data_IF_315779955050
#
_entry.id   IF_315779955050
#
_cell.length_a   1.000
_cell.length_b   1.000
_cell.length_c   1.000
_cell.angle_alpha   90.00
_cell.angle_beta   90.00
_cell.angle_gamma   90.00
#
_symmetry.space_group_name_H-M   'P 1'
#
loop_
_entity.id
_entity.type
_entity.pdbx_description
1 polymer ?
#
# COMPACT_ATOMS: atom_id res chain seq x y z
N UNK A 1 33.05 -7.82 3.28
CA UNK A 1 34.17 -7.84 2.77
C UNK A 1 34.89 -6.69 3.35
N UNK A 2 34.60 -5.31 3.33
CA UNK A 2 35.15 -4.51 3.76
C UNK A 2 35.82 -4.27 5.47
N UNK A 3 34.37 -4.62 6.30
CA UNK A 3 34.74 -4.55 7.46
C UNK A 3 36.09 -5.63 8.12
N UNK A 4 35.89 -7.27 7.43
CA UNK A 4 37.03 -8.21 7.27
C UNK A 4 38.15 -7.64 7.03
N UNK A 5 38.78 -7.25 5.68
CA UNK A 5 39.96 -6.79 5.38
C UNK A 5 40.52 -5.39 6.30
N UNK A 6 39.38 -4.20 7.49
CA UNK A 6 39.70 -4.04 8.35
C UNK A 6 40.09 -4.75 9.74
N UNK A 7 39.12 -5.22 9.82
CA UNK A 7 40.02 -6.52 10.94
C UNK A 7 41.38 -7.15 10.73
N UNK A 8 41.50 -7.40 9.26
CA UNK A 8 42.62 -8.09 9.09
C UNK A 8 43.89 -7.19 9.40
N UNK A 9 43.75 -6.03 8.42
CA UNK A 9 44.49 -4.70 8.80
C UNK A 9 45.02 -4.43 9.67
N UNK A 10 44.22 -4.49 10.71
CA UNK A 10 44.13 -3.86 12.41
C UNK A 10 44.64 -5.14 13.38
N UNK A 11 44.48 -6.15 12.89
CA UNK A 11 45.78 -7.36 13.18
C UNK A 11 47.04 -7.36 12.83
N UNK A 12 47.23 -6.63 11.51
CA UNK A 12 48.75 -7.14 10.83
C UNK A 12 49.46 -5.47 12.02
N UNK A 13 48.80 -4.87 11.51
CA UNK A 13 49.39 -3.23 13.00
C UNK A 13 49.44 -3.69 14.17
N UNK A 14 48.63 -4.25 14.78
CA UNK A 14 49.00 -5.03 15.98
C UNK A 14 50.83 -5.65 15.89
N UNK A 15 50.55 -6.53 15.24
CA UNK A 15 51.24 -7.76 15.08
C UNK A 15 53.21 -6.64 14.79
N UNK A 16 53.31 -5.38 13.99
CA UNK A 16 53.75 -4.34 13.84
C UNK A 16 54.30 -3.57 15.00
N UNK A 17 53.29 -3.59 16.17
CA UNK A 17 53.86 -2.67 17.13
C UNK A 17 53.44 -1.41 16.81
N UNK A 18 52.19 -1.14 15.78
CA UNK A 18 51.74 -0.05 15.27
C UNK A 18 50.30 0.38 16.19
N UNK A 19 49.58 -0.98 16.79
CA UNK A 19 48.31 -0.69 17.50
C UNK A 19 48.66 -1.53 19.23
N UNK A 20 48.44 -1.47 20.06
CA UNK A 20 48.92 -2.19 21.05
C UNK A 20 47.13 -2.91 20.87
N UNK A 21 47.87 -4.43 21.66
CA UNK A 21 46.78 -5.38 22.10
C UNK A 21 44.87 -4.95 22.37
N UNK A 22 44.93 -3.84 23.61
CA UNK A 22 44.06 -3.17 23.84
C UNK A 22 42.84 -2.66 23.14
N UNK A 23 43.74 -1.86 22.12
CA UNK A 23 43.00 -0.53 21.15
C UNK A 23 42.39 -2.08 20.00
N UNK A 24 43.29 -2.76 19.65
CA UNK A 24 43.20 -3.97 18.76
C UNK A 24 41.85 -4.79 19.56
N UNK A 25 42.34 -5.15 20.53
CA UNK A 25 40.53 -5.98 21.37
C UNK A 25 39.22 -5.22 20.88
N UNK A 26 39.68 -3.88 20.93
CA UNK A 26 38.08 -2.91 21.24
C UNK A 26 37.92 -2.30 20.09
N UNK A 27 38.70 -2.35 19.51
CA UNK A 27 38.63 -1.79 17.47
C UNK A 27 37.77 -3.23 17.07
N UNK A 28 37.92 -4.29 17.20
CA UNK A 28 37.39 -5.61 16.67
C UNK A 28 36.08 -5.84 17.18
N UNK A 29 36.20 -5.65 19.11
CA UNK A 29 34.72 -5.98 18.89
C UNK A 29 33.54 -4.71 18.42
N UNK A 30 34.24 -3.56 18.03
CA UNK A 30 33.19 -2.19 17.50
C UNK A 30 32.36 -2.72 16.10
N UNK A 31 33.50 -3.33 15.67
CA UNK A 31 34.14 -3.54 14.04
C UNK A 31 32.80 -4.70 14.02
N UNK A 32 32.72 -5.82 14.56
CA UNK A 32 32.08 -7.07 14.73
C UNK A 32 30.89 -6.90 15.06
N UNK A 33 30.58 -6.02 16.04
CA UNK A 33 29.14 -5.65 16.68
C UNK A 33 28.44 -4.80 15.39
N UNK A 34 29.36 -3.60 14.61
CA UNK A 34 29.03 -3.08 13.31
C UNK A 34 28.49 -4.27 12.00
N UNK A 35 28.86 -5.25 11.86
CA UNK A 35 28.83 -5.93 11.05
C UNK A 35 27.72 -6.79 11.38
N UNK A 36 27.03 -7.67 12.45
CA UNK A 36 26.11 -8.20 13.08
C UNK A 36 25.44 -6.98 12.86
N UNK A 37 25.10 -5.72 12.88
CA UNK A 37 23.52 -5.00 13.26
C UNK A 37 23.45 -4.53 11.41
N UNK A 38 24.30 -4.25 10.63
CA UNK A 38 24.72 -4.29 9.32
C UNK A 38 23.95 -5.79 8.63
N UNK A 39 23.86 -7.03 8.79
CA UNK A 39 23.31 -7.96 8.63
C UNK A 39 22.18 -8.22 8.84
N UNK A 40 21.67 -7.38 10.06
CA UNK A 40 20.04 -7.62 9.85
C UNK A 40 19.32 -6.63 9.40
N UNK A 41 20.25 -5.52 9.24
CA UNK A 41 19.39 -3.91 8.78
C UNK A 41 19.06 -3.85 7.64
N UNK A 42 20.19 -4.16 6.53
CA UNK A 42 19.93 -4.01 5.00
C UNK A 42 18.94 -5.10 4.62
N UNK A 43 18.68 -6.71 5.20
CA UNK A 43 17.79 -7.37 4.83
C UNK A 43 16.17 -6.65 5.42
N UNK A 44 16.23 -6.15 6.82
CA UNK A 44 14.76 -5.79 7.10
C UNK A 44 14.26 -4.39 6.26
N UNK A 45 15.80 -3.23 5.59
CA UNK A 45 15.14 -2.22 4.99
C UNK A 45 14.72 -2.73 3.78
N UNK A 46 15.83 -3.87 2.62
CA UNK A 46 15.24 -3.96 1.65
C UNK A 46 13.46 -4.63 1.33
N UNK A 47 13.68 -5.46 2.82
CA UNK A 47 12.00 -5.89 2.21
C UNK A 47 11.30 -4.82 2.60
N UNK A 48 11.13 -3.65 3.91
CA UNK A 48 10.51 -2.77 3.98
C UNK A 48 10.12 -2.01 2.53
N UNK A 49 11.67 -1.80 1.79
CA UNK A 49 11.19 -0.77 0.31
C UNK A 49 10.28 -1.75 -0.51
N UNK A 50 11.11 -3.20 -0.72
CA UNK A 50 9.88 -3.95 -1.35
C UNK A 50 8.66 -3.93 -1.21
N UNK A 51 8.21 -4.15 -0.06
CA UNK A 51 6.55 -3.68 0.72
C UNK A 51 6.33 -2.70 0.35
N UNK A 52 7.02 -1.78 0.13
CA UNK A 52 6.45 0.06 -0.11
C UNK A 52 6.32 0.13 -1.71
N UNK A 53 7.52 -0.73 -2.40
CA UNK A 53 7.13 -0.38 -3.39
C UNK A 53 6.36 -1.17 -4.45
N UNK A 54 6.10 -2.74 -4.20
CA UNK A 54 5.06 -3.56 -4.53
C UNK A 54 3.77 -2.48 -4.64
N UNK A 55 3.66 -1.52 -3.25
CA UNK A 55 2.05 -1.22 -2.97
C UNK A 55 2.22 -0.02 -3.96
N UNK A 56 3.14 0.68 -4.06
CA UNK A 56 2.86 2.15 -5.12
C UNK A 56 3.01 1.60 -6.62
N UNK A 57 3.36 0.31 -7.05
CA UNK A 57 3.15 -0.19 -8.43
C UNK A 57 1.97 -0.88 -8.58
N UNK A 58 0.86 -1.28 -6.99
CA UNK A 58 -0.14 -1.42 -7.35
C UNK A 58 -1.21 -0.40 -6.95
N UNK A 59 -0.85 0.24 -6.44
CA UNK A 59 -1.80 1.57 -6.75
C UNK A 59 -1.43 2.38 -8.02
N UNK A 60 -0.22 2.25 -8.70
CA UNK A 60 -0.68 2.64 -9.98
C UNK A 60 -0.98 1.61 -11.12
N UNK A 61 -0.65 0.61 -11.28
CA UNK A 61 -1.76 -0.20 -11.62
C UNK A 61 -3.47 -0.40 -11.96
N UNK A 62 -3.77 0.11 -10.05
CA UNK A 62 -4.83 0.61 -9.59
C UNK A 62 -5.45 2.08 -10.59
N UNK A 63 -4.40 2.96 -10.90
CA UNK A 63 -4.74 4.25 -11.33
C UNK A 63 -5.29 4.14 -12.78
N UNK A 64 -4.35 3.15 -13.26
CA UNK A 64 -4.56 2.81 -14.88
C UNK A 64 -5.90 1.80 -14.81
N UNK A 65 -6.23 1.18 -14.19
CA UNK A 65 -7.06 0.37 -14.20
C UNK A 65 -8.55 1.14 -14.25
N UNK A 66 -8.17 1.76 -13.01
CA UNK A 66 -9.69 2.54 -13.45
C UNK A 66 -9.49 3.55 -14.11
N UNK A 67 -8.94 4.04 -14.29
CA UNK A 67 -9.06 4.99 -15.56
C UNK A 67 -9.16 4.37 -16.79
N UNK A 68 -9.05 2.93 -17.52
CA UNK A 68 -9.63 2.42 -18.01
C UNK A 68 -11.74 2.06 -17.84
N UNK A 69 -11.58 1.99 -16.73
CA UNK A 69 -12.97 1.37 -15.97
C UNK A 69 -13.96 2.92 -16.12
N UNK A 70 -13.04 4.27 -15.92
CA UNK A 70 -14.09 5.62 -15.62
C UNK A 70 -14.61 5.93 -17.37
N UNK A 71 -13.84 4.70 -18.67
CA UNK A 71 -14.99 4.83 -20.00
C UNK A 71 -16.06 3.59 -19.63
N UNK A 72 -16.43 2.85 -18.41
CA UNK A 72 -18.00 2.19 -18.60
C UNK A 72 -18.91 3.20 -18.72
N UNK A 73 -19.49 2.28 -19.73
CA UNK A 73 -21.10 2.72 -19.63
C UNK A 73 -21.74 1.48 -18.68
N UNK A 74 -21.27 0.34 -18.64
CA UNK A 74 -22.18 -0.10 -18.29
C UNK A 74 -20.93 -1.39 -17.07
N UNK A 75 -21.84 -1.84 -16.01
CA UNK A 75 -21.28 -2.57 -14.92
C UNK A 75 -21.11 -3.94 -15.52
N UNK A 76 -20.19 -4.50 -16.10
CA UNK A 76 -20.12 -6.30 -16.28
C UNK A 76 -19.86 -7.04 -14.76
N UNK A 77 -20.27 -8.06 -15.41
CA UNK A 77 -19.75 -9.38 -13.93
C UNK A 77 -18.29 -9.36 -13.62
N UNK A 78 -17.85 -9.17 -15.03
CA UNK A 78 -15.99 -9.10 -14.69
C UNK A 78 -15.61 -7.91 -13.44
N UNK A 79 -15.96 -6.66 -14.16
CA UNK A 79 -15.53 -5.76 -13.72
C UNK A 79 -16.01 -5.94 -12.40
N UNK A 80 -17.31 -6.11 -11.95
CA UNK A 80 -17.71 -6.09 -10.29
C UNK A 80 -17.14 -7.11 -9.38
N UNK A 81 -16.68 -8.20 -9.70
CA UNK A 81 -15.69 -9.26 -8.98
C UNK A 81 -14.22 -9.04 -9.45
N UNK A 82 -13.45 -7.66 -9.65
CA UNK A 82 -12.90 -7.23 -9.65
C UNK A 82 -12.74 -6.26 -8.55
N UNK A 83 -13.18 -5.53 -8.57
CA UNK A 83 -13.86 -4.11 -7.71
C UNK A 83 -14.35 -4.48 -6.41
N UNK A 84 -14.75 -5.32 -6.38
CA UNK A 84 -16.07 -5.92 -4.91
C UNK A 84 -15.60 -7.11 -4.64
N UNK A 85 -14.80 -7.31 -3.30
CA UNK A 85 -14.12 -8.34 -2.35
C UNK A 85 -15.85 -9.36 -1.57
N UNK A 86 -16.54 -8.28 -1.16
CA UNK A 86 -17.78 -9.06 -0.94
C UNK A 86 -19.12 -8.34 -0.59
N UNK A 87 -19.85 -9.03 -0.72
CA UNK A 87 -21.31 -8.01 -0.43
C UNK A 87 -22.28 -8.69 0.98
N UNK A 88 -22.21 -7.85 2.14
CA UNK A 88 -22.98 -7.78 3.11
C UNK A 88 -24.12 -7.77 2.92
N UNK A 89 -25.09 -8.47 3.23
CA UNK A 89 -26.51 -8.13 3.44
C UNK A 89 -27.56 -8.52 4.61
N UNK A 90 -27.85 -7.51 5.56
CA UNK A 90 -27.99 -7.20 7.06
C UNK A 90 -29.56 -7.85 6.51
N UNK A 91 -30.20 -8.25 7.82
CA UNK A 91 -31.60 -8.75 8.43
C UNK A 91 -32.58 -7.54 7.54
N UNK A 92 -33.57 -7.83 7.53
CA UNK A 92 -34.49 -7.03 6.66
C UNK A 92 -35.20 -6.37 8.10
N UNK A 93 -35.55 -4.97 7.93
CA UNK A 93 -35.93 -4.27 9.18
C UNK A 93 -37.55 -3.75 8.83
N UNK A 94 -37.77 -2.93 9.58
CA UNK A 94 -39.33 -2.76 9.34
C UNK A 94 -39.21 -0.59 9.80
N UNK A 95 -38.72 -0.15 9.73
CA UNK A 95 -38.67 1.09 9.67
C UNK A 95 -39.73 1.88 8.90
N UNK A 96 -41.06 3.01 9.66
CA UNK A 96 -41.67 3.30 9.16
C UNK A 96 -42.58 2.84 8.49
N UNK A 97 -42.69 1.41 8.68
CA UNK A 97 -43.95 0.65 7.99
C UNK A 97 -43.46 0.06 6.74
N UNK A 98 -42.38 0.42 6.24
CA UNK A 98 -41.73 -0.13 4.95
C UNK A 98 -40.17 -0.89 5.61
N UNK A 99 -39.76 -1.76 4.74
CA UNK A 99 -38.99 -3.19 4.73
C UNK A 99 -37.72 -2.55 4.10
N UNK A 100 -36.31 -2.21 4.84
CA UNK A 100 -35.33 -1.44 4.70
C UNK A 100 -34.51 -2.86 5.19
N UNK A 101 -33.31 -2.69 4.21
CA UNK A 101 -32.34 -4.09 4.34
C UNK A 101 -30.78 -3.50 3.91
N UNK A 102 -30.34 -3.34 5.17
CA UNK A 102 -28.79 -2.69 4.94
C UNK A 102 -27.79 -3.68 3.79
N UNK A 103 -27.41 -3.21 3.19
CA UNK A 103 -26.06 -3.50 2.10
C UNK A 103 -24.92 -3.02 2.01
N UNK A 104 -24.10 -3.73 2.53
CA UNK A 104 -22.42 -3.45 2.84
C UNK A 104 -21.92 -3.81 1.96
N UNK A 105 -21.21 -3.12 0.94
CA UNK A 105 -20.29 -3.41 -0.66
C UNK A 105 -19.02 -2.94 0.05
N UNK A 106 -17.89 -4.47 0.13
CA UNK A 106 -16.31 -4.28 0.23
C UNK A 106 -15.97 -4.20 -0.71
N UNK A 107 -15.33 -3.29 -0.78
CA UNK A 107 -14.09 -2.98 -1.87
C UNK A 107 -12.83 -3.54 -1.74
N UNK A 108 -12.19 -4.11 -2.81
CA UNK A 108 -11.09 -5.16 -2.96
C UNK A 108 -9.58 -4.12 -2.22
N UNK A 109 -9.69 -2.73 -2.33
CA UNK A 109 -8.43 -1.82 -2.64
C UNK A 109 -8.77 -0.46 -1.74
N UNK A 110 -9.37 -0.57 -1.10
CA UNK A 110 -10.45 0.51 -0.46
C UNK A 110 -10.54 0.38 0.97
N UNK A 111 -10.79 -0.69 1.01
CA UNK A 111 -11.59 -1.29 2.57
C UNK A 111 -13.36 -0.91 2.38
N UNK A 112 -13.99 -0.67 3.78
CA UNK A 112 -15.09 0.01 3.28
C UNK A 112 -15.58 0.95 3.09
N UNK A 113 -15.54 1.56 2.05
CA UNK A 113 -16.59 2.34 1.35
C UNK A 113 -18.01 2.56 2.23
N UNK A 114 -17.67 3.80 3.33
CA UNK A 114 -19.04 4.06 3.91
C UNK A 114 -20.28 5.22 3.23
N UNK A 115 -20.95 3.96 2.06
CA UNK A 115 -21.72 5.15 1.22
C UNK A 115 -22.23 6.60 2.05
N UNK A 116 -22.37 7.58 1.65
CA UNK A 116 -23.03 8.76 2.51
C UNK A 116 -24.38 8.34 2.46
N UNK A 117 -25.97 8.71 3.02
CA UNK A 117 -26.43 8.89 3.01
C UNK A 117 -27.60 8.57 1.82
N UNK A 118 -28.82 7.92 2.17
CA UNK A 118 -28.96 7.44 0.38
C UNK A 118 -29.32 8.72 -0.58
N UNK A 119 -30.05 9.75 0.22
CA UNK A 119 -30.77 11.12 -0.17
C UNK A 119 -29.72 11.93 -0.95
N UNK A 120 -28.36 11.76 -0.17
CA UNK A 120 -27.02 12.70 -0.57
C UNK A 120 -26.71 11.64 -1.87
N UNK A 121 -26.46 10.79 -1.57
CA UNK A 121 -25.92 9.82 -2.94
C UNK A 121 -26.82 10.31 -3.93
N UNK A 122 -28.18 9.87 -4.18
CA UNK A 122 -29.16 10.22 -5.18
C UNK A 122 -29.13 12.10 -5.81
N UNK A 123 -28.63 12.94 -4.65
CA UNK A 123 -28.21 14.24 -5.09
C UNK A 123 -27.02 13.95 -5.76
N UNK A 124 -25.88 13.51 -5.33
CA UNK A 124 -24.65 13.59 -6.14
C UNK A 124 -24.65 12.88 -7.61
N UNK A 125 -25.45 11.88 -7.48
CA UNK A 125 -25.76 11.02 -8.51
C UNK A 125 -26.62 11.65 -10.23
N UNK A 126 -27.45 12.61 -9.56
CA UNK A 126 -28.41 13.62 -10.06
C UNK A 126 -27.38 14.25 -10.56
N UNK A 127 -26.80 15.32 -9.42
CA UNK A 127 -25.74 16.43 -10.08
C UNK A 127 -25.17 15.99 -11.22
N UNK A 128 -24.19 14.68 -10.97
CA UNK A 128 -23.16 14.16 -11.84
C UNK A 128 -23.85 13.92 -13.20
N UNK A 129 -25.23 13.33 -13.10
CA UNK A 129 -25.82 13.09 -14.34
C UNK A 129 -26.07 14.70 -15.69
N UNK A 130 -26.76 15.68 -15.00
CA UNK A 130 -26.77 16.67 -15.13
C UNK A 130 -25.62 17.58 -15.94
N UNK A 131 -24.46 17.24 -15.29
CA UNK A 131 -23.46 17.97 -15.57
C UNK A 131 -22.98 17.59 -17.07
N UNK A 132 -22.65 15.82 -16.95
CA UNK A 132 -22.31 15.01 -18.24
C UNK A 132 -23.31 15.62 -19.36
N UNK A 133 -24.61 15.64 -19.09
CA UNK A 133 -25.94 15.92 -19.84
C UNK A 133 -25.44 17.25 -20.77
N UNK A 134 -25.26 18.63 -19.86
CA UNK A 134 -24.79 19.48 -20.15
C UNK A 134 -23.47 19.53 -21.58
N UNK A 135 -22.58 18.94 -20.97
CA UNK A 135 -21.27 18.77 -21.66
C UNK A 135 -21.60 18.03 -23.02
N UNK A 136 -22.52 17.30 -23.19
CA UNK A 136 -22.70 16.53 -24.77
C UNK A 136 -23.54 17.58 -25.16
N UNK A 137 -24.67 18.04 -24.85
CA UNK A 137 -24.99 19.47 -25.16
C UNK A 137 -24.22 20.52 -25.65
N UNK A 138 -22.85 20.78 -25.26
CA UNK A 138 -22.53 21.98 -25.30
C UNK A 138 -21.30 21.54 -26.48
N UNK A 139 -20.92 20.15 -27.02
CA UNK A 139 -20.14 19.82 -27.72
C UNK A 139 -20.56 19.01 -29.31
N UNK A 140 -22.04 19.64 -29.29
CA UNK A 140 -23.22 18.84 -30.78
C UNK A 140 -23.15 19.87 -31.24
#
# INVERSE_FOLDING_TARGET
MEIDQLIQKSYEDMTKGLLSEERFATLTVSLENEQRQLKVDIPALEDSLNTTADKADDLQKFIQRARQVTRLTELTPEIVHEFIDKIVISKPEKIDGKRHQKVDIYYSTIGLWTAPEPETLEQEYMAYYQAMQKRRKRTA
#
